data_IF_392850515289
#
_entry.id   IF_392850515289
#
_cell.length_a   1.000
_cell.length_b   1.000
_cell.length_c   1.000
_cell.angle_alpha   90.00
_cell.angle_beta   90.00
_cell.angle_gamma   90.00
#
_symmetry.space_group_name_H-M   'P 1'
#
loop_
_entity.id
_entity.type
_entity.pdbx_description
1 polymer ?
#
# COMPACT_ATOMS: atom_id res chain seq x y z
N UNK A 1 1.23 -8.36 21.04
CA UNK A 1 1.79 -9.31 20.10
C UNK A 1 0.60 -9.73 19.40
N UNK A 2 0.37 -8.86 17.90
CA UNK A 2 -0.23 -9.50 16.72
C UNK A 2 -0.20 -11.12 16.70
N UNK A 3 -1.82 -12.09 16.80
CA UNK A 3 -1.34 -13.09 16.14
C UNK A 3 -2.32 -13.21 14.91
N UNK A 4 -1.76 -13.93 13.52
CA UNK A 4 -2.59 -13.95 12.91
C UNK A 4 -3.88 -15.02 12.71
N UNK A 5 -4.56 -15.10 11.51
CA UNK A 5 -6.10 -15.26 11.60
C UNK A 5 -5.67 -16.79 10.39
N UNK A 6 -6.29 -18.21 11.17
CA UNK A 6 -5.82 -19.07 10.47
C UNK A 6 -7.02 -19.25 9.43
N UNK A 7 -7.16 -20.33 7.55
CA UNK A 7 -8.16 -20.30 7.56
C UNK A 7 -9.39 -20.51 8.26
N UNK A 8 -9.36 -21.74 9.28
CA UNK A 8 -10.75 -21.84 9.80
C UNK A 8 -10.98 -21.06 10.56
N UNK A 9 -10.22 -20.08 11.23
CA UNK A 9 -10.74 -19.25 12.15
C UNK A 9 -11.57 -17.87 11.39
N UNK A 10 -11.24 -17.77 10.40
CA UNK A 10 -11.86 -16.79 9.90
C UNK A 10 -13.41 -16.72 9.02
N UNK A 11 -14.31 -15.99 9.00
CA UNK A 11 -15.69 -15.55 9.07
C UNK A 11 -15.78 -14.80 7.96
N UNK A 12 -16.64 -14.62 6.86
CA UNK A 12 -17.69 -13.57 6.44
C UNK A 12 -17.96 -12.76 7.17
N UNK A 13 -17.53 -11.38 6.75
CA UNK A 13 -17.49 -10.04 7.26
C UNK A 13 -16.21 -9.98 8.65
N UNK A 14 -15.63 -10.36 8.75
CA UNK A 14 -14.21 -9.85 9.43
C UNK A 14 -13.45 -8.63 9.17
N UNK A 15 -13.46 -8.11 9.75
CA UNK A 15 -12.92 -6.84 9.66
C UNK A 15 -11.35 -6.35 10.17
N UNK A 16 -10.30 -6.05 9.13
CA UNK A 16 -9.55 -4.91 10.09
C UNK A 16 -9.45 -3.45 9.43
N UNK A 17 -8.39 -3.27 10.21
CA UNK A 17 -7.95 -1.65 9.54
C UNK A 17 -6.86 -1.54 9.93
N UNK A 18 -6.06 -0.25 9.23
CA UNK A 18 -4.53 0.40 9.35
C UNK A 18 -5.11 1.85 9.07
N UNK A 19 -4.76 2.95 10.05
CA UNK A 19 -4.05 4.39 9.67
C UNK A 19 -3.03 4.18 9.07
N UNK A 20 -2.43 5.06 8.62
CA UNK A 20 -1.03 6.07 8.22
C UNK A 20 -0.90 7.49 7.49
N UNK A 21 0.03 8.37 8.35
CA UNK A 21 0.18 9.27 7.69
C UNK A 21 1.00 9.19 6.35
N UNK A 22 0.52 9.81 5.38
CA UNK A 22 1.50 9.40 4.47
C UNK A 22 2.19 10.83 3.81
N UNK A 23 3.25 10.58 4.51
CA UNK A 23 4.89 11.55 4.53
C UNK A 23 5.47 12.37 3.18
N UNK A 24 6.02 12.94 2.90
CA UNK A 24 6.76 13.09 1.54
C UNK A 24 7.99 12.16 1.85
N UNK A 25 8.91 12.43 2.68
CA UNK A 25 9.73 10.85 2.77
C UNK A 25 9.21 9.46 2.29
N UNK A 26 8.50 9.44 2.73
CA UNK A 26 7.53 7.78 2.62
C UNK A 26 7.40 7.55 0.74
N UNK A 27 6.95 8.71 0.44
CA UNK A 27 6.81 8.80 -1.24
C UNK A 27 7.97 8.73 -1.75
N UNK A 28 9.15 9.18 -1.42
CA UNK A 28 10.28 9.51 -1.69
C UNK A 28 11.45 7.98 -1.50
N UNK A 29 10.92 7.11 -0.26
CA UNK A 29 11.49 6.00 -0.54
C UNK A 29 10.44 5.27 -1.33
N UNK A 30 9.71 4.84 -1.38
CA UNK A 30 8.41 4.78 -2.49
C UNK A 30 9.50 4.68 -3.56
N UNK A 31 9.11 6.03 -4.62
CA UNK A 31 10.20 6.27 -5.82
C UNK A 31 11.80 4.90 -5.73
N UNK A 32 12.60 5.43 -4.58
CA UNK A 32 13.66 4.54 -4.83
C UNK A 32 13.22 3.17 -5.00
N UNK A 33 12.57 2.68 -4.24
CA UNK A 33 12.19 0.98 -4.11
C UNK A 33 11.35 0.60 -5.50
N UNK A 34 10.59 1.78 -5.97
CA UNK A 34 9.69 0.75 -7.19
C UNK A 34 10.78 1.69 -8.67
N UNK A 35 11.37 2.44 -8.41
CA UNK A 35 12.04 3.25 -9.95
C UNK A 35 10.91 4.24 -10.36
N UNK A 36 9.97 4.29 -9.94
CA UNK A 36 8.50 5.47 -10.20
C UNK A 36 9.18 7.11 -9.58
N UNK A 37 9.72 7.41 -10.46
CA UNK A 37 10.59 9.24 -10.77
C UNK A 37 9.96 10.00 -10.95
N UNK A 38 8.68 9.76 -11.38
CA UNK A 38 7.67 10.70 -11.87
C UNK A 38 7.48 11.89 -11.14
N UNK A 39 7.42 12.75 -11.55
CA UNK A 39 7.86 14.52 -11.16
C UNK A 39 6.37 14.83 -10.42
N UNK A 40 5.32 13.84 -10.77
CA UNK A 40 4.35 14.79 -9.46
C UNK A 40 4.27 13.75 -7.81
N UNK A 41 5.09 12.60 -8.13
CA UNK A 41 5.14 11.98 -6.77
C UNK A 41 6.16 13.03 -5.82
N UNK A 42 6.80 13.78 -6.16
CA UNK A 42 7.58 14.86 -5.37
C UNK A 42 7.04 15.81 -4.87
N UNK A 43 7.85 16.10 -3.82
CA UNK A 43 6.98 16.93 -2.59
C UNK A 43 7.16 18.13 -3.07
N UNK A 44 8.07 18.51 -4.27
CA UNK A 44 8.56 20.06 -4.84
C UNK A 44 7.39 20.70 -5.75
N UNK A 45 6.96 19.35 -6.00
CA UNK A 45 5.71 19.71 -7.24
C UNK A 45 4.46 20.14 -7.37
N UNK A 46 3.98 20.79 -7.98
CA UNK A 46 2.17 20.78 -7.30
C UNK A 46 2.07 19.49 -8.82
N UNK A 47 1.13 18.72 -8.15
CA UNK A 47 0.75 16.73 -8.85
C UNK A 47 -0.28 17.07 -10.00
N UNK A 48 -1.25 17.99 -9.21
CA UNK A 48 -2.03 18.01 -9.80
C UNK A 48 -2.73 19.32 -10.46
N UNK A 49 -2.09 20.55 -10.59
CA UNK A 49 -2.54 21.75 -11.27
C UNK A 49 -3.07 22.28 -9.78
N UNK A 50 -3.39 22.40 -9.19
CA UNK A 50 -4.34 23.10 -8.27
C UNK A 50 -3.51 24.39 -7.94
N UNK A 51 -2.43 24.82 -7.67
CA UNK A 51 -1.37 25.35 -7.12
C UNK A 51 -1.01 25.52 -5.96
N UNK A 52 -1.58 24.23 -5.46
CA UNK A 52 -0.90 23.55 -3.97
C UNK A 52 0.34 22.84 -4.59
N UNK A 53 1.59 22.84 -3.78
CA UNK A 53 2.91 22.01 -3.95
C UNK A 53 2.76 21.00 -3.16
N UNK A 54 2.06 20.22 -3.53
CA UNK A 54 2.11 19.02 -2.15
C UNK A 54 1.88 17.58 -3.94
N UNK A 55 2.86 16.77 -3.24
CA UNK A 55 3.24 15.45 -3.99
C UNK A 55 2.15 14.45 -3.99
N UNK A 56 1.66 14.16 -5.08
CA UNK A 56 0.39 13.33 -5.36
C UNK A 56 0.89 11.54 -5.16
N UNK A 57 0.38 11.11 -4.26
CA UNK A 57 0.78 9.59 -3.72
C UNK A 57 0.41 8.74 -4.87
N UNK A 58 1.71 8.00 -5.10
CA UNK A 58 1.64 6.49 -6.48
C UNK A 58 0.40 5.69 -5.90
N UNK A 59 -0.39 5.70 -7.06
CA UNK A 59 -1.44 4.46 -6.74
C UNK A 59 -0.99 3.40 -6.06
N UNK A 60 -0.08 3.00 -6.41
CA UNK A 60 0.54 1.40 -6.34
C UNK A 60 1.03 1.75 -4.55
N UNK A 61 1.63 2.81 -4.39
CA UNK A 61 1.85 3.19 -2.35
C UNK A 61 0.65 2.91 -1.66
N UNK A 62 -0.58 3.78 -2.21
CA UNK A 62 -1.51 3.62 -1.77
C UNK A 62 -1.91 1.92 -1.49
N UNK A 63 -1.98 1.81 -2.60
CA UNK A 63 -2.55 0.17 -2.51
C UNK A 63 -1.71 -0.86 -1.85
N UNK A 64 -0.65 -0.46 -1.38
CA UNK A 64 0.91 -1.09 -0.36
C UNK A 64 -0.09 -1.14 0.72
N UNK A 65 -0.93 0.23 1.19
CA UNK A 65 -1.19 0.29 2.60
C UNK A 65 -2.15 -1.12 3.05
N UNK A 66 -2.97 -1.50 1.40
CA UNK A 66 -3.91 -2.43 1.48
C UNK A 66 -2.74 -3.79 2.24
N UNK A 67 -1.63 -3.83 1.46
CA UNK A 67 -0.39 -5.17 1.90
C UNK A 67 -0.48 -5.41 3.53
N UNK A 68 -0.58 -3.84 3.86
CA UNK A 68 0.30 -3.43 5.24
C UNK A 68 -0.83 -4.35 6.30
N UNK A 69 -2.17 -4.17 5.95
CA UNK A 69 -3.26 -4.62 6.84
C UNK A 69 -3.59 -6.74 6.60
N UNK A 70 -3.27 -6.35 5.30
CA UNK A 70 -3.45 -8.19 5.12
C UNK A 70 -2.26 -9.30 5.71
N UNK A 71 -1.28 -8.53 5.75
CA UNK A 71 0.20 -9.04 6.32
C UNK A 71 0.43 -8.96 7.30
N UNK A 72 -0.31 -8.13 8.22
CA UNK A 72 0.12 -7.46 9.61
C UNK A 72 -1.45 -7.74 10.32
N UNK A 73 -2.50 -7.94 9.90
CA UNK A 73 -3.56 -7.97 10.65
C UNK A 73 -4.48 -9.25 10.64
N UNK A 74 -4.73 -8.84 9.31
CA UNK A 74 -6.44 -10.11 8.90
C UNK A 74 -6.20 -10.38 7.38
N UNK A 75 -5.71 -11.29 7.20
CA UNK A 75 -5.30 -12.49 7.70
C UNK A 75 -4.32 -12.52 8.86
N UNK A 76 -3.14 -11.78 8.57
CA UNK A 76 -1.79 -11.34 9.44
C UNK A 76 -0.78 -12.22 8.84
N UNK A 77 0.32 -12.99 9.81
CA UNK A 77 1.47 -13.56 9.21
C UNK A 77 0.93 -14.51 8.47
N UNK A 78 1.66 -15.19 7.23
CA UNK A 78 1.90 -16.29 6.76
C UNK A 78 0.94 -15.89 5.33
N UNK A 79 0.17 -14.78 4.96
CA UNK A 79 -1.13 -14.51 3.92
C UNK A 79 0.00 -14.08 2.70
N UNK A 80 -0.47 -15.24 1.79
CA UNK A 80 0.31 -14.95 0.32
C UNK A 80 -0.75 -14.52 -0.64
N UNK A 81 -0.47 -13.34 -0.95
CA UNK A 81 -1.47 -12.69 -1.96
C UNK A 81 -1.28 -13.77 -3.29
N UNK A 82 -2.90 -14.11 -3.95
CA UNK A 82 -3.01 -14.59 -5.14
C UNK A 82 -3.16 -13.90 -6.48
N UNK A 83 -4.07 -12.58 -5.87
CA UNK A 83 -4.59 -11.52 -6.96
C UNK A 83 -5.06 -10.37 -6.06
N UNK A 84 -5.46 -8.98 -6.57
CA UNK A 84 -5.76 -8.10 -6.60
C UNK A 84 -5.98 -7.02 -7.60
N UNK A 85 -7.62 -6.67 -7.58
CA UNK A 85 -8.01 -5.53 -8.45
C UNK A 85 -7.86 -4.38 -7.91
N UNK A 86 -7.52 -3.27 -8.32
CA UNK A 86 -7.29 -1.71 -7.81
C UNK A 86 -8.35 -0.62 -8.61
N UNK A 87 -9.11 -0.06 -7.94
CA UNK A 87 -9.94 0.90 -9.07
C UNK A 87 -9.58 2.15 -7.80
N UNK A 88 -8.79 3.31 -8.66
CA UNK A 88 -8.09 4.74 -7.74
C UNK A 88 -9.57 5.44 -8.21
N UNK A 89 -9.82 5.94 -7.39
CA UNK A 89 -11.63 6.54 -7.30
C UNK A 89 -10.99 8.35 -6.89
N UNK A 90 -9.98 8.64 -6.59
CA UNK A 90 -9.53 10.11 -5.83
C UNK A 90 -8.21 10.14 -5.76
N UNK A 91 -7.14 11.14 -5.74
CA UNK A 91 -6.26 10.86 -5.24
C UNK A 91 -6.00 11.06 -3.93
N UNK A 92 -4.86 10.76 -3.24
CA UNK A 92 -4.32 10.86 -1.89
C UNK A 92 -2.72 11.74 -2.19
N UNK A 93 -2.93 12.52 -1.42
CA UNK A 93 -1.19 13.46 -1.45
C UNK A 93 -0.40 13.36 -0.14
N UNK A 94 0.85 13.85 -0.32
CA UNK A 94 1.45 13.63 0.68
C UNK A 94 0.74 14.87 1.97
N UNK A 95 1.15 14.53 3.16
CA UNK A 95 0.27 14.91 4.36
C UNK A 95 -1.06 14.64 5.09
N UNK A 96 -1.82 13.53 3.43
CA UNK A 96 -3.07 12.99 4.12
C UNK A 96 -2.51 11.57 5.25
N UNK A 97 -3.80 11.72 5.94
CA UNK A 97 -4.05 10.38 6.86
C UNK A 97 -4.69 9.77 6.30
N UNK A 98 -4.56 8.28 6.02
CA UNK A 98 -4.97 7.22 5.34
C UNK A 98 -5.78 6.20 5.96
N UNK A 99 -6.82 5.75 5.82
CA UNK A 99 -7.55 4.24 6.57
C UNK A 99 -7.71 3.52 5.36
N UNK A 100 -6.97 2.22 5.49
CA UNK A 100 -7.21 1.17 4.86
C UNK A 100 -7.63 0.08 5.33
N UNK A 101 -8.76 -0.23 5.04
CA UNK A 101 -9.37 -1.58 5.59
C UNK A 101 -10.11 -2.52 4.81
N UNK A 102 -9.53 -3.83 5.24
CA UNK A 102 -10.35 -5.45 4.36
C UNK A 102 -11.68 -5.96 5.34
N UNK A 103 -12.22 -7.00 4.84
CA UNK A 103 -13.24 -7.26 5.25
C UNK A 103 -13.51 -8.72 4.27
N UNK A 104 -13.32 -9.49 4.89
CA UNK A 104 -13.82 -11.18 4.46
C UNK A 104 -15.19 -11.19 3.89
N UNK A 105 -15.01 -11.45 2.59
CA UNK A 105 -16.32 -11.22 1.63
C UNK A 105 -16.82 -12.87 1.33
N UNK A 106 -15.38 -13.39 0.95
CA UNK A 106 -15.54 -14.62 0.38
C UNK A 106 -14.24 -16.02 1.18
N UNK A 107 -14.70 -16.92 1.01
CA UNK A 107 -13.90 -18.41 1.48
C UNK A 107 -13.83 -19.95 0.64
N UNK A 108 -12.94 -20.17 0.28
CA UNK A 108 -13.10 -21.14 -1.08
C UNK A 108 -12.02 -22.13 0.28
N UNK A 109 -12.56 -22.81 0.56
CA UNK A 109 -12.43 -24.38 1.39
C UNK A 109 -10.87 -25.88 0.00
N UNK A 110 -11.52 -25.64 -0.84
CA UNK A 110 -10.61 -26.23 -1.82
C UNK A 110 -9.51 -26.03 -2.34
N UNK A 111 -9.23 -24.44 -1.96
CA UNK A 111 -7.90 -23.64 -2.17
C UNK A 111 -7.56 -23.31 -1.19
N UNK A 112 -7.93 -23.56 -0.17
CA UNK A 112 -7.56 -22.91 1.15
C UNK A 112 -7.53 -20.91 1.11
N UNK A 113 -8.37 -20.46 0.10
CA UNK A 113 -8.03 -19.08 -0.47
C UNK A 113 -8.93 -18.25 0.44
N UNK A 114 -8.97 -17.00 0.55
CA UNK A 114 -9.96 -16.47 0.99
C UNK A 114 -10.22 -14.94 0.14
N UNK A 115 -11.33 -14.24 -0.01
CA UNK A 115 -11.56 -13.13 -0.91
C UNK A 115 -11.87 -11.73 0.60
N UNK A 116 -10.98 -10.93 -0.07
CA UNK A 116 -11.57 -9.92 0.91
C UNK A 116 -11.46 -8.42 -0.01
N UNK A 117 -13.12 -7.91 0.29
CA UNK A 117 -12.90 -6.62 -0.40
C UNK A 117 -11.71 -5.25 0.74
N UNK A 118 -11.35 -4.48 -0.32
CA UNK A 118 -10.48 -3.67 0.12
C UNK A 118 -10.89 -2.63 -0.04
N UNK A 119 -10.23 -1.38 0.84
CA UNK A 119 -10.53 0.06 0.62
C UNK A 119 -9.80 1.16 1.28
N UNK A 120 -9.53 2.28 0.66
CA UNK A 120 -8.62 3.36 1.44
C UNK A 120 -9.10 4.86 1.55
N UNK A 121 -9.44 5.16 2.57
CA UNK A 121 -10.10 6.58 2.35
C UNK A 121 -9.41 7.06 3.23
N UNK A 122 -9.58 8.83 2.70
CA UNK A 122 -8.97 9.64 3.65
C UNK A 122 -9.90 9.90 5.15
N UNK A 123 -9.12 9.85 6.17
CA UNK A 123 -9.17 10.39 6.86
C UNK A 123 -10.39 11.77 7.75
N UNK A 124 -9.72 12.39 6.65
CA UNK A 124 -10.16 13.93 7.17
C UNK A 124 -11.53 14.30 6.84
N UNK A 125 -11.79 13.77 5.44
CA UNK A 125 -12.93 13.77 4.57
C UNK A 125 -14.08 12.78 4.45
N UNK A 126 -13.47 11.77 4.89
CA UNK A 126 -13.72 10.58 4.12
C UNK A 126 -14.14 9.97 3.22
N UNK A 127 -13.31 10.88 1.93
CA UNK A 127 -13.22 10.42 0.83
C UNK A 127 -12.59 9.17 0.52
N UNK A 128 -13.12 8.36 0.13
CA UNK A 128 -13.09 7.27 -1.06
C UNK A 128 -11.72 7.29 -1.62
N UNK A 129 -10.62 6.85 -1.25
CA UNK A 129 -9.49 7.01 -2.56
C UNK A 129 -8.99 5.74 -3.73
N UNK A 130 -9.70 4.07 -3.28
CA UNK A 130 -8.81 2.76 -3.12
C UNK A 130 -10.04 2.21 -3.22
N UNK A 131 -10.74 1.24 -4.02
CA UNK A 131 -11.39 0.36 -3.85
C UNK A 131 -10.92 -1.12 -4.54
N UNK A 132 -11.28 -2.16 -3.95
CA UNK A 132 -10.63 -3.72 -4.75
C UNK A 132 -11.16 -4.70 -4.03
N UNK A 133 -10.77 -5.94 -4.58
CA UNK A 133 -10.69 -7.26 -3.93
C UNK A 133 -9.18 -7.63 -4.00
N UNK A 134 -9.27 -8.79 -2.51
CA UNK A 134 -7.67 -9.38 -2.84
C UNK A 134 -8.48 -10.68 -2.70
N UNK A 135 -7.63 -11.42 -3.32
CA UNK A 135 -7.28 -13.42 -2.95
C UNK A 135 -6.37 -13.50 -2.40
N UNK A 136 -6.50 -14.10 -1.32
CA UNK A 136 -5.33 -14.30 -0.70
C UNK A 136 -5.01 -16.05 0.03
N UNK A 137 -4.42 -16.28 0.07
CA UNK A 137 -3.71 -17.88 1.11
C UNK A 137 -4.04 -17.34 2.27
N UNK A 138 -4.88 -18.24 3.08
CA UNK A 138 -4.66 -17.98 4.43
C UNK A 138 -3.80 -18.69 5.28
N UNK A 139 -3.35 -18.00 6.19
CA UNK A 139 -2.51 -19.13 7.13
C UNK A 139 -3.18 -20.73 7.41
N UNK A 140 -2.53 -21.19 7.29
CA UNK A 140 -2.99 -22.86 7.86
C UNK A 140 -2.47 -23.02 9.51
N UNK A 141 -1.64 -22.02 9.92
CA UNK A 141 -0.72 -22.38 11.33
C UNK A 141 -1.02 -20.99 11.89
N UNK A 142 -1.28 -20.89 13.49
CA UNK A 142 -0.78 -20.32 13.98
C UNK A 142 0.08 -19.67 14.52
N UNK A 143 0.39 -18.29 13.80
CA UNK A 143 1.75 -17.45 14.54
C UNK A 143 1.45 -16.24 15.12
N UNK A 144 2.44 -15.76 16.26
CA UNK A 144 2.64 -14.56 16.68
C UNK A 144 3.53 -13.57 15.86
N UNK A 145 3.13 -12.75 15.65
CA UNK A 145 3.87 -11.32 15.10
C UNK A 145 5.02 -11.23 15.94
N UNK A 146 6.37 -11.62 16.39
CA UNK A 146 7.11 -10.59 16.52
C UNK A 146 7.50 -9.83 16.64
N UNK A 147 7.18 -8.66 17.36
CA UNK A 147 8.23 -7.16 17.16
C UNK A 147 9.46 -7.30 16.15
N UNK A 148 9.35 -6.78 15.38
CA UNK A 148 10.94 -6.85 14.68
C UNK A 148 11.33 -5.74 14.64
N UNK A 149 12.53 -5.31 14.91
CA UNK A 149 13.50 -3.84 15.21
C UNK A 149 13.80 -3.71 13.77
N UNK A 150 13.18 -2.72 13.10
CA UNK A 150 13.55 -2.64 11.64
C UNK A 150 14.52 -1.41 11.84
N UNK A 151 14.81 -1.70 10.85
CA UNK A 151 16.11 -0.27 11.01
C UNK A 151 15.37 1.14 10.83
N UNK A 152 15.63 2.36 11.56
CA UNK A 152 15.32 3.83 11.17
C UNK A 152 16.07 4.30 9.86
N UNK A 153 14.99 4.90 8.98
CA UNK A 153 15.63 4.94 7.56
C UNK A 153 15.48 6.44 7.54
N UNK A 154 16.81 6.77 7.33
CA UNK A 154 17.01 8.27 7.14
C UNK A 154 17.29 8.70 5.69
N UNK A 155 16.11 9.90 5.25
CA UNK A 155 16.36 10.21 4.08
C UNK A 155 17.02 11.13 3.68
N UNK A 156 17.87 11.22 3.17
CA UNK A 156 19.00 12.11 3.26
C UNK A 156 19.19 12.58 1.63
N UNK A 157 18.73 14.36 1.61
CA UNK A 157 18.40 14.73 0.15
C UNK A 157 19.67 15.40 -0.30
N UNK A 158 20.42 14.79 -1.27
CA UNK A 158 21.07 15.07 -1.86
C UNK A 158 20.86 15.70 -3.21
N UNK A 159 20.92 16.64 -3.54
CA UNK A 159 20.84 17.36 -4.86
C UNK A 159 21.42 16.81 -5.99
N UNK A 160 21.66 15.59 -5.76
CA UNK A 160 22.69 14.69 -7.41
C UNK A 160 21.09 13.88 -7.85
N UNK A 161 20.08 14.57 -8.68
CA UNK A 161 19.29 14.02 -9.46
C UNK A 161 19.76 13.20 -10.74
N UNK A 162 21.02 14.20 -10.94
CA UNK A 162 21.77 13.79 -12.31
C UNK A 162 22.20 12.27 -12.40
N UNK A 163 22.49 11.90 -11.22
CA UNK A 163 23.22 10.55 -11.09
C UNK A 163 22.47 9.25 -11.34
N UNK A 164 21.14 9.61 -11.07
CA UNK A 164 20.17 8.50 -11.37
C UNK A 164 19.45 8.26 -12.81
N UNK A 165 19.58 9.74 -13.41
CA UNK A 165 19.24 9.49 -14.80
C UNK A 165 20.25 8.82 -15.53
N UNK A 166 21.54 9.20 -15.53
CA UNK A 166 22.90 8.43 -15.82
C UNK A 166 22.94 6.78 -16.01
N UNK A 167 21.85 6.17 -15.43
CA UNK A 167 21.58 5.23 -15.20
C UNK A 167 20.42 4.48 -15.57
N UNK A 168 19.64 5.02 -16.05
CA UNK A 168 18.15 5.01 -17.12
C UNK A 168 18.28 4.45 -18.47
N UNK A 169 18.49 3.32 -18.55
CA UNK A 169 18.99 3.28 -19.99
C UNK A 169 18.04 3.80 -20.81
N UNK A 170 17.80 4.44 -21.94
CA UNK A 170 16.92 4.44 -22.78
C UNK A 170 16.01 3.60 -23.13
N UNK A 171 14.77 3.40 -23.06
CA UNK A 171 13.68 2.32 -23.55
C UNK A 171 13.77 2.35 -25.25
N UNK A 172 14.52 1.31 -25.70
CA UNK A 172 14.61 1.27 -27.58
C UNK A 172 13.23 2.15 -27.51
N UNK A 173 13.27 2.44 -29.19
CA UNK A 173 11.80 3.57 -29.67
C UNK A 173 10.84 2.52 -29.84
N UNK A 174 9.97 2.79 -29.02
CA UNK A 174 8.68 1.71 -30.15
C UNK A 174 8.24 1.93 -31.39
N UNK A 175 8.90 1.06 -32.40
CA UNK A 175 9.06 1.00 -34.06
C UNK A 175 7.14 1.03 -34.03
#
# INVERSE_FOLDING_TARGET
MLENHTFDELTIGNRAELRRLCTADDLIVFANVSGNHNPMHLHDEDGDGDGVREAICPGMFVGSLVSAVLGNVLPGAGTLYRSQSFEFLNRAHAGDELISSVEVVGKDAATGTVTLRTEVRRVSDDLPILTGDAVVEAPTRKQAQRETDLPVLIVQRHRHFEALLERAQPLPALK
#
